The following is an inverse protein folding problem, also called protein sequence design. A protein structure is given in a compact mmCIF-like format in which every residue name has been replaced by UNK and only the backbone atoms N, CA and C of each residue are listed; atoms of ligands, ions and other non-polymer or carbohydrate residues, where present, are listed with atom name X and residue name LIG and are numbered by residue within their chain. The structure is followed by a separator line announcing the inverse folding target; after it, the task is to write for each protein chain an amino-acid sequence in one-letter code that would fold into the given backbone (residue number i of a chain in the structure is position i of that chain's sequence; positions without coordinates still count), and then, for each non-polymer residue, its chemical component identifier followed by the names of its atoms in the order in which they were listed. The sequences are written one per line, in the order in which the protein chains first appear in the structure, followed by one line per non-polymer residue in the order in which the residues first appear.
data_IF_833150284455
#
_entry.id   IF_833150284455
#
_cell.length_a   1.000
_cell.length_b   1.000
_cell.length_c   1.000
_cell.angle_alpha   90.00
_cell.angle_beta   90.00
_cell.angle_gamma   90.00
#
_symmetry.space_group_name_H-M   'P 1'
#
loop_
_entity.id
_entity.type
_entity.pdbx_description
1 polymer ?
#
# COMPACT_ATOMS: atom_id res chain seq x y z
N UNK A 1 -20.11 -14.35 -30.97
CA UNK A 1 -20.09 -13.43 -31.49
C UNK A 1 -19.03 -12.71 -31.73
N UNK A 2 -18.44 -12.70 -32.16
CA UNK A 2 -16.50 -11.92 -32.81
C UNK A 2 -16.63 -10.82 -32.83
N UNK A 3 -16.10 -10.33 -31.80
CA UNK A 3 -15.72 -8.98 -31.91
C UNK A 3 -14.54 -8.42 -32.05
N UNK A 4 -14.15 -8.40 -33.62
CA UNK A 4 -12.61 -7.81 -34.17
C UNK A 4 -12.36 -6.32 -33.16
N UNK A 5 -11.58 -6.54 -32.78
CA UNK A 5 -10.52 -5.40 -32.20
C UNK A 5 -10.27 -4.32 -32.69
N UNK A 6 -10.96 -3.01 -33.04
CA UNK A 6 -10.39 -1.63 -33.57
C UNK A 6 -9.70 -1.04 -32.40
N UNK A 7 -8.50 -0.92 -32.79
CA UNK A 7 -7.42 -0.03 -31.97
C UNK A 7 -7.82 1.66 -32.22
N UNK A 8 -8.44 2.27 -30.96
CA UNK A 8 -8.39 3.85 -31.30
C UNK A 8 -7.01 4.54 -30.93
N UNK A 9 -6.49 4.98 -32.60
CA UNK A 9 -5.43 5.72 -31.88
C UNK A 9 -5.69 7.21 -31.37
N UNK A 10 -5.12 7.54 -30.59
CA UNK A 10 -4.01 9.31 -30.16
C UNK A 10 -3.01 9.13 -29.16
N UNK A 11 -1.72 8.50 -29.81
CA UNK A 11 -0.43 8.67 -28.95
C UNK A 11 0.31 9.56 -29.05
N UNK A 12 0.48 10.66 -27.88
CA UNK A 12 1.49 11.42 -27.47
C UNK A 12 1.11 11.43 -25.42
N UNK A 13 1.31 10.49 -25.33
CA UNK A 13 1.45 10.35 -23.76
C UNK A 13 2.66 9.89 -23.13
N UNK A 14 2.96 10.64 -21.96
CA UNK A 14 3.71 10.83 -20.99
C UNK A 14 4.35 9.28 -20.22
N UNK A 15 5.23 8.71 -19.57
CA UNK A 15 5.54 7.59 -19.55
C UNK A 15 4.55 7.02 -18.06
N UNK A 16 4.49 8.08 -17.55
CA UNK A 16 3.52 8.01 -15.65
C UNK A 16 1.69 8.08 -16.38
N UNK A 17 1.06 8.16 -17.25
CA UNK A 17 -0.23 7.75 -17.37
C UNK A 17 -0.45 6.61 -18.28
N UNK A 18 -1.09 5.88 -17.75
CA UNK A 18 -1.67 4.86 -17.99
C UNK A 18 -3.39 4.80 -18.54
N UNK A 19 -3.40 4.84 -20.29
CA UNK A 19 -4.36 4.43 -20.87
C UNK A 19 -5.01 3.39 -20.93
N UNK A 20 -6.05 2.90 -20.81
CA UNK A 20 -7.05 2.26 -21.42
C UNK A 20 -8.02 2.23 -22.54
N UNK A 21 -8.70 0.95 -22.58
CA UNK A 21 -9.33 0.71 -23.81
C UNK A 21 -10.30 1.31 -23.88
N UNK A 22 -10.80 1.43 -22.96
CA UNK A 22 -12.68 2.50 -22.72
C UNK A 22 -12.44 3.84 -22.59
N UNK A 23 -10.54 4.44 -22.83
CA UNK A 23 -10.46 5.46 -22.77
C UNK A 23 -10.33 6.82 -21.75
N UNK A 24 -10.27 6.00 -20.38
CA UNK A 24 -9.81 5.87 -19.44
C UNK A 24 -8.82 6.20 -19.29
N UNK A 25 -7.81 7.04 -18.48
CA UNK A 25 -6.55 7.58 -18.05
C UNK A 25 -6.28 7.24 -16.59
N UNK A 26 -5.31 6.79 -16.47
CA UNK A 26 -4.77 7.04 -14.73
C UNK A 26 -3.42 7.41 -14.99
N UNK A 27 -3.49 8.55 -13.98
CA UNK A 27 -1.65 9.08 -13.32
C UNK A 27 -1.44 7.95 -12.51
N UNK A 28 -0.40 7.49 -12.67
CA UNK A 28 0.87 6.38 -11.59
C UNK A 28 0.33 6.87 -10.69
N UNK A 29 0.72 8.26 -10.18
CA UNK A 29 1.07 8.96 -8.95
C UNK A 29 -0.63 8.57 -8.06
N UNK A 30 -1.68 8.72 -9.09
CA UNK A 30 -3.11 8.91 -8.55
C UNK A 30 -3.60 7.19 -7.87
N UNK A 31 -2.56 6.39 -7.86
CA UNK A 31 -2.82 5.01 -7.16
C UNK A 31 -2.75 4.87 -5.84
N UNK A 32 -3.41 4.56 -5.10
CA UNK A 32 -4.08 5.14 -3.82
C UNK A 32 -2.90 3.86 -2.84
N UNK A 33 -3.43 2.94 -3.70
CA UNK A 33 -2.90 1.34 -3.03
C UNK A 33 -1.86 0.46 -3.57
N UNK A 34 -1.41 -0.52 -2.94
CA UNK A 34 -0.57 -1.43 -3.96
C UNK A 34 -1.78 -2.42 -4.21
N UNK A 35 -2.53 -2.56 -4.26
CA UNK A 35 -3.35 -3.46 -4.43
C UNK A 35 -4.32 -2.96 -5.75
N UNK A 36 -4.53 -1.67 -6.05
CA UNK A 36 -4.92 -1.07 -7.26
C UNK A 36 -3.79 -0.77 -7.99
N UNK A 37 -2.77 -0.54 -7.63
CA UNK A 37 -1.68 -0.67 -8.45
C UNK A 37 -0.98 -2.14 -9.53
N UNK A 38 -1.71 -3.07 -8.66
CA UNK A 38 -1.19 -4.83 -8.85
C UNK A 38 -2.26 -5.13 -9.75
N UNK A 39 -3.40 -4.47 -9.53
CA UNK A 39 -4.31 -4.91 -10.52
C UNK A 39 -4.73 -3.65 -12.08
N UNK A 40 -3.81 -2.20 -11.69
CA UNK A 40 -3.42 -1.91 -13.16
C UNK A 40 -2.72 -2.92 -13.70
N UNK A 41 -1.61 -3.08 -12.78
CA UNK A 41 -0.05 -3.53 -13.52
C UNK A 41 -0.41 -5.13 -14.35
N UNK A 42 -1.71 -5.51 -14.04
CA UNK A 42 -1.95 -7.05 -14.31
C UNK A 42 -2.95 -6.72 -16.47
N UNK A 43 -3.27 -5.54 -15.97
CA UNK A 43 -3.83 -5.28 -17.07
C UNK A 43 -3.13 -4.30 -18.18
N UNK A 44 -1.84 -3.66 -17.90
CA UNK A 44 -0.99 -3.47 -18.45
C UNK A 44 -0.18 -4.54 -19.31
N UNK A 45 0.33 -5.54 -18.65
CA UNK A 45 0.78 -6.85 -19.08
C UNK A 45 -0.17 -7.57 -19.77
N UNK A 46 -1.20 -7.78 -19.91
CA UNK A 46 -2.49 -8.43 -20.69
C UNK A 46 -2.44 -7.55 -21.75
N UNK A 47 -1.88 -6.17 -21.86
CA UNK A 47 -2.58 -5.22 -23.45
C UNK A 47 -1.23 -5.41 -23.76
N UNK A 48 -0.02 -5.64 -23.17
CA UNK A 48 0.94 -5.73 -23.89
C UNK A 48 1.30 -7.11 -24.47
N UNK A 49 1.02 -8.31 -23.86
CA UNK A 49 1.05 -9.50 -24.71
C UNK A 49 -0.45 -9.76 -26.14
N UNK A 50 -1.24 -8.53 -25.73
CA UNK A 50 -2.11 -8.93 -26.61
C UNK A 50 -2.23 -7.63 -27.64
N UNK A 51 -1.41 -7.04 -27.72
CA UNK A 51 -0.64 -6.11 -29.00
C UNK A 51 0.59 -7.09 -29.43
N UNK A 52 1.42 -7.85 -28.83
CA UNK A 52 2.01 -8.26 -29.23
C UNK A 52 1.56 -9.66 -30.25
N UNK A 53 0.60 -10.29 -30.01
CA UNK A 53 -0.02 -11.45 -30.49
C UNK A 53 -0.83 -10.55 -31.60
N UNK A 54 -0.84 -9.44 -31.48
CA UNK A 54 -1.65 -8.94 -32.99
C UNK A 54 -0.78 -8.58 -33.80
N UNK A 55 0.66 -7.89 -33.76
CA UNK A 55 1.58 -7.85 -34.29
C UNK A 55 1.96 -8.74 -34.88
N UNK A 56 2.09 -10.45 -34.27
CA UNK A 56 2.72 -11.41 -34.74
C UNK A 56 1.73 -11.85 -36.00
N UNK A 57 0.09 -11.39 -35.90
CA UNK A 57 -0.63 -11.96 -36.98
C UNK A 57 -1.12 -10.88 -37.79
N UNK A 58 -0.49 -9.90 -37.94
CA UNK A 58 -1.17 -8.44 -38.84
C UNK A 58 -0.62 -8.84 -40.43
N UNK A 59 -1.78 -8.42 -41.02
CA UNK A 59 -1.46 -8.50 -42.30
C UNK A 59 -0.94 -7.13 -42.92
N UNK A 60 0.76 -7.69 -43.48
CA UNK A 60 1.51 -5.93 -43.31
C UNK A 60 1.42 -6.05 -45.11
N UNK A 61 0.87 -7.03 -46.05
CA UNK A 61 0.98 -6.71 -47.03
C UNK A 61 0.27 -5.13 -47.80
N UNK A 62 -0.61 -4.73 -47.00
CA UNK A 62 -1.15 -3.26 -47.62
C UNK A 62 -0.49 -2.37 -46.31
N UNK A 63 -0.28 -1.32 -47.19
CA UNK A 63 0.42 -0.02 -46.62
C UNK A 63 -0.39 0.56 -45.41
N UNK A 64 -1.67 -0.03 -45.39
CA UNK A 64 -2.79 0.37 -44.00
C UNK A 64 -1.98 -0.97 -42.68
N UNK A 65 -1.89 -2.01 -43.07
CA UNK A 65 -1.06 -2.77 -41.99
C UNK A 65 0.20 -2.25 -41.67
N UNK A 66 1.41 -2.14 -42.41
CA UNK A 66 2.35 -1.54 -42.29
C UNK A 66 2.45 -0.28 -40.88
N UNK A 67 1.37 1.08 -41.41
CA UNK A 67 1.45 1.99 -40.41
C UNK A 67 0.60 1.83 -39.32
N UNK A 68 0.01 0.75 -39.10
CA UNK A 68 -0.99 0.30 -37.88
C UNK A 68 0.19 -0.61 -37.13
N UNK A 69 1.10 -1.47 -37.80
CA UNK A 69 2.47 -2.31 -37.13
C UNK A 69 3.23 -0.67 -36.54
N UNK A 70 3.69 -0.07 -37.22
CA UNK A 70 4.31 1.24 -36.62
C UNK A 70 3.85 1.88 -35.27
N UNK A 71 2.17 1.74 -35.09
CA UNK A 71 1.36 2.21 -34.34
C UNK A 71 1.59 1.23 -32.95
N UNK A 72 1.18 0.51 -32.85
CA UNK A 72 1.23 -0.99 -32.52
C UNK A 72 2.40 -1.05 -31.70
N UNK A 73 3.86 -0.90 -32.08
CA UNK A 73 4.95 -0.99 -31.96
C UNK A 73 5.06 0.44 -30.88
N UNK A 74 4.94 1.63 -30.85
CA UNK A 74 4.95 2.75 -30.23
C UNK A 74 4.12 2.38 -28.79
N UNK A 75 2.46 2.30 -29.41
CA UNK A 75 2.25 1.89 -28.38
C UNK A 75 2.50 0.77 -26.86
N UNK A 76 3.15 -0.22 -27.76
CA UNK A 76 3.80 -1.48 -27.13
C UNK A 76 4.83 -0.68 -26.22
N UNK A 77 6.09 0.18 -26.81
CA UNK A 77 7.13 0.66 -25.92
C UNK A 77 6.63 1.63 -24.97
N UNK A 78 5.45 2.38 -25.35
CA UNK A 78 5.15 3.51 -23.71
C UNK A 78 4.42 1.92 -22.93
N UNK A 79 3.77 1.31 -23.13
CA UNK A 79 3.29 0.62 -22.43
C UNK A 79 4.20 -0.71 -21.59
N UNK A 80 5.48 -0.56 -22.13
CA UNK A 80 6.65 -1.01 -21.53
C UNK A 80 7.58 -0.23 -20.79
N UNK A 81 7.72 0.93 -21.05
CA UNK A 81 8.94 1.99 -20.27
C UNK A 81 7.61 2.79 -19.20
N UNK A 82 6.17 2.32 -19.23
CA UNK A 82 5.26 3.08 -17.67
C UNK A 82 5.20 1.66 -16.53
N UNK A 83 5.78 0.38 -17.12
CA UNK A 83 5.40 -0.97 -16.07
C UNK A 83 6.64 -0.56 -15.27
N UNK A 84 7.59 -0.03 -14.98
CA UNK A 84 9.07 -0.01 -14.02
C UNK A 84 8.33 1.17 -13.29
N UNK A 85 7.89 2.26 -13.49
CA UNK A 85 7.23 3.33 -13.04
C UNK A 85 5.83 2.96 -11.87
N UNK A 86 5.03 1.54 -12.60
CA UNK A 86 4.00 1.17 -11.79
C UNK A 86 4.63 0.01 -10.60
N UNK A 87 5.82 -0.85 -11.09
CA UNK A 87 6.08 -1.34 -10.33
C UNK A 87 6.99 -0.62 -9.01
N UNK A 88 7.48 0.28 -9.25
CA UNK A 88 8.35 0.98 -8.38
C UNK A 88 6.99 1.71 -7.30
N UNK A 89 5.74 2.60 -8.14
CA UNK A 89 4.93 2.87 -6.79
C UNK A 89 3.94 2.24 -6.28
N UNK A 90 3.71 1.21 -6.62
CA UNK A 90 3.59 -0.31 -6.21
C UNK A 90 4.45 -0.47 -5.00
N UNK A 91 5.53 -0.62 -4.94
CA UNK A 91 6.61 -1.10 -3.93
C UNK A 91 6.50 0.15 -2.98
N UNK A 92 6.26 1.30 -3.44
CA UNK A 92 6.26 2.24 -2.36
C UNK A 92 4.78 1.91 -1.60
N UNK A 93 3.62 1.80 -2.60
CA UNK A 93 2.70 1.71 -1.72
C UNK A 93 2.35 0.46 -0.68
N UNK A 94 3.46 -0.58 -1.12
CA UNK A 94 3.01 -1.90 -0.23
C UNK A 94 3.93 -1.71 1.02
N UNK A 95 5.14 -1.30 1.02
CA UNK A 95 6.33 -0.54 2.38
C UNK A 95 5.36 0.10 3.10
N UNK A 96 4.64 1.50 2.51
CA UNK A 96 3.67 2.42 3.34
C UNK A 96 2.52 1.46 4.37
N UNK A 97 1.33 0.79 3.53
CA UNK A 97 0.64 -0.20 4.00
C UNK A 97 1.46 -1.14 5.02
N UNK A 98 2.59 -1.82 5.07
CA UNK A 98 2.91 -2.99 6.00
C UNK A 98 3.68 -1.49 6.74
N UNK A 99 3.89 -0.52 6.97
CA UNK A 99 4.69 0.12 7.53
C UNK A 99 3.37 0.75 8.81
N UNK A 100 2.24 1.25 8.46
CA UNK A 100 1.16 0.94 9.18
C UNK A 100 0.61 0.24 9.95
N UNK A 101 0.49 -0.95 9.28
CA UNK A 101 0.07 -1.96 9.79
C UNK A 101 0.42 -2.42 10.88
N UNK A 102 2.20 -2.45 10.66
CA UNK A 102 3.25 -2.69 11.84
C UNK A 102 2.96 -1.64 13.35
N UNK A 103 2.72 -0.39 13.18
CA UNK A 103 2.53 0.99 13.85
C UNK A 103 1.24 0.26 14.75
N UNK A 104 0.09 0.24 13.76
CA UNK A 104 -1.14 0.10 14.64
C UNK A 104 -1.12 -1.14 15.33
N UNK A 105 -0.69 -1.98 15.43
CA UNK A 105 0.22 -3.74 16.25
C UNK A 105 0.66 -3.39 16.90
N UNK A 106 1.25 -2.74 17.22
CA UNK A 106 2.18 -2.26 18.20
C UNK A 106 1.39 -1.26 18.96
N UNK A 107 0.86 -0.44 18.55
CA UNK A 107 0.04 0.25 19.67
C UNK A 107 -1.45 -0.53 20.12
N UNK A 108 -1.84 -1.55 19.39
CA UNK A 108 -2.66 -2.27 20.01
C UNK A 108 -2.30 -3.20 21.40
N UNK A 109 -0.81 -3.77 20.42
CA UNK A 109 0.30 -4.24 21.99
C UNK A 109 0.03 -3.57 23.22
N UNK A 110 0.08 -2.45 22.66
CA UNK A 110 0.32 -1.76 24.34
C UNK A 110 -0.41 -1.52 24.88
N UNK A 111 -1.60 -0.81 24.35
CA UNK A 111 -2.90 -0.82 24.86
C UNK A 111 -3.28 -2.06 25.36
N UNK A 112 -3.11 -3.67 25.42
CA UNK A 112 -3.61 -4.97 25.54
C UNK A 112 -2.99 -4.86 26.84
N UNK A 113 -1.25 -4.25 26.53
CA UNK A 113 -0.51 -4.48 28.18
C UNK A 113 -0.93 -3.86 28.89
N UNK A 114 -1.39 -2.56 29.01
CA UNK A 114 -2.02 -1.75 29.83
C UNK A 114 -3.27 -1.90 30.41
N UNK A 115 -4.12 -2.63 29.60
CA UNK A 115 -5.53 -3.16 29.92
C UNK A 115 -5.00 -4.25 31.24
N UNK A 116 -4.13 -4.85 30.67
CA UNK A 116 -3.79 -6.24 31.89
C UNK A 116 -3.36 -5.84 33.38
N UNK A 117 -2.15 -4.45 32.98
CA UNK A 117 -1.66 -3.43 34.31
C UNK A 117 -2.87 -3.11 34.96
N UNK A 118 -3.65 -2.33 34.37
CA UNK A 118 -4.60 -1.69 34.95
C UNK A 118 -5.82 -2.54 36.04
N UNK A 119 -6.55 -3.96 35.02
CA UNK A 119 -6.69 -4.85 35.85
C UNK A 119 -6.19 -4.97 36.94
N UNK A 120 -5.51 -5.50 37.16
CA UNK A 120 -4.21 -6.13 37.92
C UNK A 120 -4.35 -4.99 39.45
N UNK A 121 -3.62 -3.50 39.35
CA UNK A 121 -3.99 -2.83 39.75
C UNK A 121 -5.32 -2.29 40.67
N UNK A 122 -6.05 -2.64 39.95
CA UNK A 122 -7.59 -2.27 40.25
C UNK A 122 -7.83 -3.57 41.11
N UNK A 123 -7.87 -4.93 40.77
CA UNK A 123 -7.88 -6.08 41.57
C UNK A 123 -7.01 -5.74 42.87
N UNK A 124 -5.81 -5.76 43.25
CA UNK A 124 -5.10 -5.52 43.89
C UNK A 124 -5.09 -4.13 45.17
N UNK A 125 -5.94 -3.52 44.63
CA UNK A 125 -6.89 -2.40 45.12
C UNK A 125 -7.85 -2.49 46.63
N UNK A 126 -8.37 -3.43 45.48
CA UNK A 126 -10.00 -3.98 45.97
C UNK A 126 -9.86 -5.51 47.15
N UNK A 127 -8.39 -5.98 47.10
CA UNK A 127 -7.64 -7.20 47.76
C UNK A 127 -6.89 -6.41 48.71
N UNK A 128 -6.09 -6.12 48.85
CA UNK A 128 -5.24 -5.31 49.84
C UNK A 128 -5.55 -3.98 50.49
N UNK A 129 -6.57 -3.44 49.48
CA UNK A 129 -6.62 -1.67 50.05
C UNK A 129 -5.78 -1.01 50.35
N UNK A 130 -6.13 0.19 49.99
CA UNK A 130 -5.27 1.37 49.36
C UNK A 130 -4.40 1.82 50.51
N UNK A 131 -3.82 1.71 51.57
CA UNK A 131 -2.20 2.09 52.21
C UNK A 131 -1.55 0.90 51.84
N UNK A 132 -2.19 -1.05 52.19
CA UNK A 132 -0.93 -1.37 51.69
C UNK A 132 -0.40 -1.15 49.93
N UNK A 133 -1.26 -0.95 49.01
CA UNK A 133 -0.88 -0.77 47.47
C UNK A 133 0.03 0.85 47.43
N UNK A 134 -0.12 1.79 48.28
CA UNK A 134 0.21 2.85 48.82
C UNK A 134 2.13 2.35 48.91
N UNK A 135 1.53 1.65 49.85
CA UNK A 135 2.93 1.69 50.37
C UNK A 135 3.51 0.28 49.60
N UNK A 136 3.29 -0.25 48.87
CA UNK A 136 4.08 -1.43 48.01
C UNK A 136 4.30 -0.42 46.66
N UNK A 137 3.53 0.81 46.39
CA UNK A 137 3.97 1.57 45.24
C UNK A 137 5.80 2.22 45.58
N UNK A 138 5.25 2.94 46.61
CA UNK A 138 6.48 3.77 47.33
C UNK A 138 7.65 3.00 47.20
N UNK A 139 7.50 1.62 47.92
CA UNK A 139 8.72 0.90 47.79
C UNK A 139 9.35 0.46 46.43
N UNK A 140 8.23 0.00 45.51
CA UNK A 140 8.42 -0.10 44.48
C UNK A 140 9.34 1.04 43.34
N UNK A 141 9.07 2.19 44.36
CA UNK A 141 9.77 3.44 43.34
C UNK A 141 10.80 3.80 43.86
N UNK A 142 11.08 3.28 45.46
CA UNK A 142 12.81 3.55 45.68
C UNK A 142 13.61 2.07 45.14
N UNK A 143 12.91 0.87 44.83
CA UNK A 143 14.03 0.12 43.85
C UNK A 143 13.79 -0.06 42.98
N UNK A 144 13.11 0.63 41.81
CA UNK A 144 13.28 0.54 40.45
C UNK A 144 13.13 2.79 40.19
N UNK A 145 13.84 3.27 40.57
CA UNK A 145 13.59 4.69 40.63
C UNK A 145 13.71 5.01 38.87
N UNK A 146 14.37 4.16 37.91
CA UNK A 146 14.10 4.90 36.34
C UNK A 146 12.87 3.76 35.43
N UNK A 147 11.92 3.51 36.40
CA UNK A 147 10.61 2.84 36.36
C UNK A 147 9.76 4.26 36.42
N UNK A 148 9.96 4.80 37.69
CA UNK A 148 9.26 6.20 38.19
C UNK A 148 9.54 7.33 37.74
N UNK A 149 10.10 8.49 36.78
CA UNK A 149 10.70 9.27 36.78
C UNK A 149 10.22 10.41 37.22
N UNK A 150 8.68 10.24 37.83
CA UNK A 150 7.77 11.33 38.24
C UNK A 150 7.87 11.58 39.65
N UNK A 151 8.97 10.60 40.59
CA UNK A 151 8.36 10.10 41.72
C UNK A 151 8.96 11.40 43.09
N UNK A 152 7.41 12.19 43.20
CA UNK A 152 8.00 13.30 44.43
C UNK A 152 6.11 13.53 44.26
N UNK A 153 5.72 13.45 43.34
CA UNK A 153 4.32 14.31 43.42
C UNK A 153 3.25 13.85 43.53
N UNK A 154 2.94 13.15 44.49
CA UNK A 154 1.24 12.27 44.93
C UNK A 154 0.34 12.62 43.84
N UNK A 155 0.25 12.19 42.94
CA UNK A 155 -0.99 12.03 42.10
C UNK A 155 -2.11 11.00 43.25
N UNK A 156 -2.56 11.49 44.16
CA UNK A 156 -4.21 11.02 44.59
C UNK A 156 -4.67 10.83 42.78
N UNK A 157 -5.31 9.13 43.19
CA UNK A 157 -6.59 8.94 42.06
C UNK A 157 -7.78 9.91 41.91
#
# INVERSE_FOLDING_TARGET
MSLTPIVHLRDAFTINVIRFRDGTEISIDDIKTAEQGRQILAGVDASILAIEDQIDHADLSTEHGREWKKRAERALKVKRRSRPNLQARIGELARAERGTAGRLAHEAALREADGKRRSFVHAAYQMLGHETCTEIWARAAELQPAAFPDGSQGGRP
#
